data_IF_459471822476
#
_entry.id   IF_459471822476
#
_cell.length_a   1.000
_cell.length_b   1.000
_cell.length_c   1.000
_cell.angle_alpha   90.00
_cell.angle_beta   90.00
_cell.angle_gamma   90.00
#
_symmetry.space_group_name_H-M   'P 1'
#
loop_
_entity.id
_entity.type
_entity.pdbx_description
1 polymer ?
#
# COMPACT_ATOMS: atom_id res chain seq x y z
N UNK A 1 -21.41 -7.55 11.80
CA UNK A 1 -21.25 -6.25 11.07
C UNK A 1 -22.04 -5.42 12.03
N UNK A 2 -21.56 -4.72 13.16
CA UNK A 2 -22.38 -3.69 13.44
C UNK A 2 -22.29 -2.22 13.48
N UNK A 3 -22.34 -1.47 12.87
CA UNK A 3 -22.07 0.17 12.70
C UNK A 3 -22.62 0.67 14.03
N UNK A 4 -21.90 0.68 15.28
CA UNK A 4 -22.10 1.69 16.59
C UNK A 4 -21.73 2.99 15.84
N UNK A 5 -22.51 3.47 14.90
CA UNK A 5 -22.60 5.27 14.92
C UNK A 5 -22.53 5.63 16.06
N UNK A 6 -21.65 6.30 16.31
CA UNK A 6 -21.63 7.56 17.66
C UNK A 6 -22.52 8.21 17.80
N UNK A 7 -23.29 7.73 19.04
CA UNK A 7 -24.99 8.81 19.03
C UNK A 7 -24.40 9.05 20.19
N UNK A 8 -24.00 10.95 19.61
CA UNK A 8 -24.25 11.99 21.21
C UNK A 8 -25.14 11.80 21.55
N UNK A 9 -25.66 12.11 23.03
CA UNK A 9 -26.32 12.06 23.46
C UNK A 9 -27.32 13.27 23.30
N UNK A 10 -28.38 13.74 23.22
CA UNK A 10 -29.53 14.56 22.85
C UNK A 10 -29.46 15.69 24.22
N UNK A 11 -29.47 16.54 24.11
CA UNK A 11 -29.75 17.96 25.29
C UNK A 11 -31.21 17.68 25.44
N UNK A 12 -31.26 17.24 26.56
CA UNK A 12 -32.19 17.30 27.30
C UNK A 12 -32.71 18.28 28.38
N UNK A 13 -33.60 19.32 27.91
CA UNK A 13 -34.09 20.26 27.96
C UNK A 13 -34.88 19.82 29.48
N UNK A 14 -33.74 20.26 30.87
CA UNK A 14 -34.35 19.85 32.09
C UNK A 14 -33.17 20.73 33.41
N UNK A 15 -33.74 21.53 34.03
CA UNK A 15 -32.78 22.09 35.40
C UNK A 15 -31.69 21.52 35.36
N UNK A 16 -30.73 22.46 35.65
CA UNK A 16 -28.90 22.37 36.37
C UNK A 16 -29.26 22.00 37.87
N UNK A 17 -28.56 21.39 37.93
CA UNK A 17 -27.65 21.21 39.48
C UNK A 17 -26.16 22.35 39.14
N UNK A 18 -26.12 23.13 40.20
CA UNK A 18 -25.29 24.01 40.40
C UNK A 18 -23.76 23.11 41.08
N UNK A 19 -22.43 23.00 39.55
CA UNK A 19 -21.02 22.71 40.28
C UNK A 19 -20.89 23.63 40.89
N UNK A 20 -19.76 23.41 42.08
CA UNK A 20 -19.31 24.67 42.87
C UNK A 20 -18.06 25.03 42.11
N UNK A 21 -17.84 26.22 42.24
CA UNK A 21 -16.54 27.05 41.68
C UNK A 21 -15.77 27.20 42.36
N UNK A 22 -14.16 26.03 41.58
CA UNK A 22 -13.03 25.90 42.20
C UNK A 22 -12.46 26.85 41.21
N UNK A 23 -11.66 27.31 42.07
CA UNK A 23 -10.86 28.54 42.16
C UNK A 23 -10.21 28.90 40.36
N UNK A 24 -10.31 30.01 39.89
CA UNK A 24 -9.45 30.24 38.88
C UNK A 24 -8.17 30.82 39.30
N UNK A 25 -6.77 30.38 39.23
CA UNK A 25 -5.85 30.45 39.11
C UNK A 25 -5.06 30.11 37.82
N UNK A 26 -4.18 31.13 37.38
CA UNK A 26 -2.71 30.81 36.59
C UNK A 26 -3.58 31.01 35.14
N UNK A 27 -3.23 32.60 34.71
CA UNK A 27 -3.28 33.33 33.13
C UNK A 27 -2.98 31.93 32.77
N UNK A 28 -4.14 31.50 31.53
CA UNK A 28 -3.50 30.16 30.70
C UNK A 28 -4.10 30.77 29.17
N UNK A 29 -3.50 31.49 28.18
CA UNK A 29 -4.19 31.80 26.72
C UNK A 29 -4.80 30.29 26.92
N UNK A 30 -6.24 30.37 26.53
CA UNK A 30 -7.39 29.27 25.91
C UNK A 30 -6.22 28.02 25.04
N UNK A 31 -7.20 26.60 25.23
CA UNK A 31 -5.88 26.03 24.70
C UNK A 31 -6.17 25.75 23.21
N UNK A 32 -5.02 26.32 22.41
CA UNK A 32 -4.74 26.38 21.34
C UNK A 32 -4.85 25.19 20.17
N UNK A 33 -6.34 25.22 20.09
CA UNK A 33 -7.16 24.35 19.02
C UNK A 33 -6.33 23.41 18.08
N UNK A 34 -5.89 22.16 18.47
CA UNK A 34 -5.06 21.33 17.37
C UNK A 34 -5.36 20.91 16.33
N UNK A 35 -4.81 21.49 14.98
CA UNK A 35 -5.13 21.21 13.77
C UNK A 35 -4.35 19.52 13.17
N UNK A 36 -4.88 18.89 12.60
CA UNK A 36 -3.18 17.88 11.81
C UNK A 36 -2.91 18.47 10.14
N UNK A 37 -1.90 18.55 10.41
CA UNK A 37 -1.76 19.04 8.98
C UNK A 37 -1.84 18.01 8.21
N UNK A 38 -2.35 18.39 6.98
CA UNK A 38 -3.64 17.91 5.77
C UNK A 38 -2.39 16.71 4.94
N UNK A 39 -1.01 16.78 4.99
CA UNK A 39 -0.55 15.72 4.20
C UNK A 39 0.40 14.35 5.31
N UNK A 40 0.62 15.19 6.31
CA UNK A 40 1.44 14.24 7.30
C UNK A 40 1.05 13.59 8.63
N UNK A 41 -0.49 14.47 8.50
CA UNK A 41 -1.52 13.87 9.92
C UNK A 41 -0.66 14.61 10.84
N UNK A 42 0.85 15.50 11.08
CA UNK A 42 1.42 15.66 12.28
C UNK A 42 0.62 17.00 13.17
N UNK A 43 0.66 16.69 14.36
CA UNK A 43 0.03 17.22 15.51
C UNK A 43 0.73 18.20 15.75
N UNK A 44 0.75 20.02 16.17
CA UNK A 44 0.85 20.73 16.06
C UNK A 44 2.41 20.79 16.64
N UNK A 45 1.82 20.59 17.75
CA UNK A 45 3.25 20.18 18.82
C UNK A 45 3.74 18.65 18.55
N UNK A 46 5.43 18.62 19.00
CA UNK A 46 6.03 17.40 19.13
C UNK A 46 5.79 17.13 20.34
N UNK A 47 5.54 17.77 21.57
CA UNK A 47 4.98 16.55 22.83
C UNK A 47 3.83 16.08 22.59
N UNK A 48 2.62 16.62 22.41
CA UNK A 48 1.33 16.25 21.70
C UNK A 48 1.48 14.79 20.57
N UNK A 49 2.70 15.18 19.76
CA UNK A 49 2.76 13.37 18.79
C UNK A 49 3.62 13.13 19.64
N UNK A 50 4.30 13.03 20.10
CA UNK A 50 4.86 12.05 21.23
C UNK A 50 3.74 11.16 22.11
N UNK A 51 2.87 12.38 22.91
CA UNK A 51 2.04 11.87 23.60
C UNK A 51 0.95 11.16 23.34
N UNK A 52 0.29 11.27 21.59
CA UNK A 52 -0.80 10.58 20.97
C UNK A 52 0.23 9.21 20.39
N UNK A 53 1.04 9.03 20.20
CA UNK A 53 1.90 7.95 19.77
C UNK A 53 2.10 6.97 20.80
N UNK A 54 2.67 7.29 22.39
CA UNK A 54 2.46 6.53 23.23
C UNK A 54 1.47 6.05 23.91
N UNK A 55 0.35 6.77 23.84
CA UNK A 55 -1.14 6.64 24.60
C UNK A 55 -2.08 6.04 23.49
N UNK A 56 -2.23 6.26 22.37
CA UNK A 56 -3.20 5.78 21.39
C UNK A 56 -2.87 5.24 20.62
N UNK A 57 -1.56 6.07 19.30
CA UNK A 57 -1.06 5.30 18.55
C UNK A 57 -0.40 4.08 18.24
N UNK A 58 0.63 3.95 19.14
CA UNK A 58 1.42 2.73 19.41
C UNK A 58 1.10 1.47 19.71
N UNK A 59 -0.28 1.44 20.99
CA UNK A 59 -1.08 0.69 21.05
C UNK A 59 -2.05 0.29 19.77
N UNK A 60 -2.62 1.10 19.75
CA UNK A 60 -3.41 0.81 18.59
C UNK A 60 -3.12 -0.21 17.17
N UNK A 61 -1.94 0.28 16.85
CA UNK A 61 -1.73 -0.43 15.58
C UNK A 61 -0.84 -2.12 16.39
N UNK A 62 -0.09 -1.40 17.40
CA UNK A 62 0.03 -3.03 18.11
C UNK A 62 -0.45 -3.69 17.77
N UNK A 63 -1.71 -3.89 18.16
CA UNK A 63 -3.07 -4.73 18.40
C UNK A 63 -3.59 -5.87 16.45
N UNK A 64 -3.53 -4.77 15.56
CA UNK A 64 -3.19 -5.23 14.09
C UNK A 64 -2.38 -5.80 13.71
N UNK A 65 -0.70 -5.90 14.38
CA UNK A 65 0.33 -6.79 13.89
C UNK A 65 0.24 -7.63 14.50
N UNK A 66 -0.35 -8.72 15.02
CA UNK A 66 -0.76 -10.36 15.25
C UNK A 66 -1.17 -10.55 14.32
N UNK A 67 -2.25 -10.15 13.60
CA UNK A 67 -2.93 -10.78 12.27
C UNK A 67 -1.72 -10.41 11.53
N UNK A 68 -1.20 -9.24 10.80
CA UNK A 68 -0.08 -9.28 10.20
C UNK A 68 0.89 -10.30 10.32
N UNK A 69 1.56 -10.23 11.55
CA UNK A 69 2.33 -11.39 11.67
C UNK A 69 2.22 -12.98 11.49
N UNK A 70 1.05 -13.22 11.88
CA UNK A 70 0.04 -14.52 11.33
C UNK A 70 0.26 -14.70 9.94
N UNK A 71 -0.46 -14.04 8.87
CA UNK A 71 -0.39 -13.88 7.54
C UNK A 71 0.85 -14.28 7.16
N UNK A 72 1.81 -13.21 7.34
CA UNK A 72 3.24 -12.89 7.43
C UNK A 72 3.54 -14.64 7.52
N UNK A 73 3.54 -15.09 8.51
CA UNK A 73 4.45 -16.75 9.25
C UNK A 73 3.92 -17.57 8.47
N UNK A 74 2.58 -17.29 7.69
CA UNK A 74 2.14 -18.40 6.91
C UNK A 74 2.61 -18.56 5.78
N UNK A 75 2.67 -16.92 4.95
CA UNK A 75 2.91 -16.91 3.71
C UNK A 75 4.17 -17.24 3.67
N UNK A 76 5.18 -16.97 4.53
CA UNK A 76 6.50 -17.61 4.26
C UNK A 76 6.62 -19.40 4.21
N UNK A 77 5.59 -19.66 5.59
CA UNK A 77 5.89 -21.37 5.58
C UNK A 77 5.57 -22.01 4.05
N UNK A 78 4.10 -21.64 3.73
CA UNK A 78 3.64 -21.61 2.24
C UNK A 78 4.94 -21.41 1.63
N UNK A 79 5.54 -20.41 1.00
CA UNK A 79 6.24 -20.25 0.09
C UNK A 79 7.51 -21.21 0.14
N UNK A 80 7.82 -21.32 1.00
CA UNK A 80 9.09 -22.33 1.83
C UNK A 80 8.52 -23.62 1.25
N UNK A 81 7.49 -24.17 1.71
CA UNK A 81 6.98 -25.40 1.45
C UNK A 81 7.28 -25.64 -0.19
N UNK A 82 6.09 -24.45 -1.27
CA UNK A 82 6.37 -24.40 -2.30
C UNK A 82 7.73 -24.38 -2.87
N UNK A 83 8.46 -23.64 -2.39
CA UNK A 83 10.34 -23.58 -3.34
C UNK A 83 10.76 -25.18 -2.70
N UNK A 84 9.97 -25.74 -2.01
CA UNK A 84 11.19 -27.10 -1.96
C UNK A 84 10.31 -28.41 -2.35
N UNK A 85 8.80 -27.83 -2.97
CA UNK A 85 8.39 -29.04 -3.80
C UNK A 85 8.08 -28.85 -5.35
N UNK A 86 8.15 -27.64 -5.48
CA UNK A 86 8.02 -26.98 -6.76
C UNK A 86 9.17 -27.93 -7.65
N UNK A 87 9.38 -28.54 -9.16
CA UNK A 87 10.11 -29.18 -9.44
C UNK A 87 11.17 -28.47 -10.37
N UNK A 88 12.93 -29.00 -10.59
CA UNK A 88 13.74 -27.75 -10.87
C UNK A 88 13.37 -26.85 -12.47
N UNK A 89 12.58 -27.06 -13.22
CA UNK A 89 11.70 -26.57 -14.00
C UNK A 89 11.05 -25.53 -13.70
N UNK A 90 10.72 -25.01 -12.37
CA UNK A 90 10.09 -24.07 -12.07
C UNK A 90 11.24 -23.34 -10.77
N UNK A 91 12.09 -22.92 -10.97
CA UNK A 91 13.34 -22.61 -10.42
C UNK A 91 13.25 -20.63 -10.42
N UNK A 92 12.17 -20.25 -9.42
CA UNK A 92 12.40 -18.80 -8.98
C UNK A 92 13.73 -18.49 -9.37
N UNK A 93 13.59 -17.30 -9.32
CA UNK A 93 15.40 -16.63 -9.43
C UNK A 93 16.54 -17.36 -10.70
N UNK A 94 15.92 -18.05 -11.58
CA UNK A 94 17.13 -18.32 -13.02
C UNK A 94 17.69 -17.86 -13.64
N UNK A 95 17.26 -16.17 -13.84
CA UNK A 95 18.34 -15.34 -13.86
C UNK A 95 19.41 -14.73 -13.67
N UNK A 96 19.66 -14.76 -11.64
CA UNK A 96 20.46 -14.18 -11.17
C UNK A 96 21.58 -15.52 -10.34
N UNK A 97 23.00 -14.94 -10.35
CA UNK A 97 23.69 -16.18 -10.23
C UNK A 97 23.78 -16.76 -8.68
N UNK A 98 24.03 -17.57 -7.76
CA UNK A 98 23.86 -18.24 -6.84
C UNK A 98 23.85 -17.72 -5.41
N UNK A 99 24.77 -16.57 -5.50
CA UNK A 99 24.79 -15.74 -4.25
C UNK A 99 23.72 -15.02 -4.05
N UNK A 100 22.80 -14.68 -5.30
CA UNK A 100 22.16 -13.84 -5.05
C UNK A 100 20.89 -14.94 -4.60
N UNK A 101 20.55 -15.61 -5.15
CA UNK A 101 19.31 -17.32 -4.77
C UNK A 101 19.90 -17.52 -3.52
N UNK A 102 21.12 -17.62 -3.10
CA UNK A 102 21.57 -17.58 -1.33
C UNK A 102 20.89 -16.58 -0.28
N UNK A 103 21.47 -15.50 -0.59
CA UNK A 103 20.57 -14.20 0.08
C UNK A 103 18.80 -13.94 -0.26
N UNK A 104 18.94 -14.41 -1.40
CA UNK A 104 17.29 -14.39 -1.18
C UNK A 104 16.68 -15.43 -0.35
N UNK A 105 17.29 -16.84 -0.17
CA UNK A 105 17.12 -17.56 0.74
C UNK A 105 17.04 -16.97 2.09
N UNK A 106 17.97 -16.82 2.43
CA UNK A 106 18.61 -16.02 3.94
C UNK A 106 17.61 -15.18 4.42
N UNK A 107 17.15 -14.28 3.28
CA UNK A 107 16.41 -13.37 3.79
C UNK A 107 15.12 -13.68 4.17
N UNK A 108 14.15 -14.59 3.58
CA UNK A 108 13.12 -15.53 4.16
C UNK A 108 13.42 -16.02 5.48
N UNK A 109 14.62 -16.55 5.68
CA UNK A 109 14.51 -17.36 6.93
C UNK A 109 14.46 -16.29 8.18
N UNK A 110 15.21 -15.02 7.74
CA UNK A 110 15.44 -13.77 8.31
C UNK A 110 14.22 -13.29 8.65
N UNK A 111 13.30 -13.15 7.14
CA UNK A 111 12.18 -12.32 7.18
C UNK A 111 10.79 -13.01 8.36
N UNK A 112 10.99 -14.70 8.60
CA UNK A 112 10.04 -15.75 8.39
C UNK A 112 10.74 -15.60 10.25
N UNK A 113 11.70 -15.80 10.62
CA UNK A 113 12.51 -15.70 12.34
C UNK A 113 11.90 -13.96 12.67
N UNK A 114 12.17 -13.17 12.42
CA UNK A 114 11.93 -12.16 13.20
C UNK A 114 10.58 -11.98 12.96
N UNK A 115 9.34 -12.29 12.02
CA UNK A 115 7.57 -12.18 12.09
C UNK A 115 7.84 -13.06 13.35
N UNK A 116 8.19 -14.47 13.45
CA UNK A 116 7.72 -15.59 14.33
C UNK A 116 8.06 -14.69 16.13
N UNK A 117 9.53 -14.08 16.03
CA UNK A 117 10.33 -13.36 17.17
C UNK A 117 9.46 -12.11 17.56
N UNK A 118 9.03 -11.51 16.47
CA UNK A 118 8.06 -10.03 17.12
C UNK A 118 6.69 -10.56 17.22
N UNK A 119 6.04 -11.66 16.50
CA UNK A 119 4.97 -12.22 17.12
C UNK A 119 4.80 -12.23 18.83
N UNK A 120 5.91 -13.67 19.40
CA UNK A 120 5.74 -13.64 20.50
C UNK A 120 6.34 -12.84 20.96
N UNK A 121 6.93 -11.58 20.88
CA UNK A 121 7.28 -10.52 21.57
C UNK A 121 6.30 -9.72 21.78
N UNK A 122 5.26 -10.05 20.35
CA UNK A 122 3.70 -8.71 20.94
C UNK A 122 2.66 -9.59 21.78
N UNK A 123 2.95 -11.08 22.48
CA UNK A 123 2.39 -11.65 23.31
C UNK A 123 2.71 -11.87 24.77
N UNK A 124 3.93 -12.08 24.65
CA UNK A 124 4.97 -12.30 25.80
C UNK A 124 5.69 -11.44 26.37
N UNK A 125 5.65 -10.35 25.82
CA UNK A 125 5.84 -8.71 26.51
C UNK A 125 5.39 -7.97 25.59
N UNK A 126 4.41 -7.54 25.62
CA UNK A 126 3.79 -5.82 24.76
C UNK A 126 3.99 -4.64 25.23
N UNK A 127 4.22 -4.71 26.50
CA UNK A 127 5.26 -3.23 26.84
C UNK A 127 5.91 -3.17 26.07
N UNK A 128 7.48 -4.01 26.17
CA UNK A 128 8.39 -4.27 25.54
C UNK A 128 8.50 -4.26 24.36
N UNK A 129 7.28 -4.93 23.60
CA UNK A 129 7.66 -5.29 22.26
C UNK A 129 6.97 -3.29 21.52
N UNK A 130 5.73 -2.44 22.62
CA UNK A 130 5.19 -0.99 21.84
C UNK A 130 6.35 -0.51 22.33
N UNK A 131 7.64 -0.67 23.02
CA UNK A 131 8.69 0.32 22.91
C UNK A 131 9.74 0.10 21.58
N UNK A 132 9.43 -1.13 20.88
CA UNK A 132 10.71 -1.13 19.84
C UNK A 132 9.85 -1.66 18.92
N UNK A 133 8.29 -1.40 18.53
CA UNK A 133 7.50 -1.71 17.38
C UNK A 133 7.66 -1.25 16.15
N UNK A 134 7.86 0.68 16.16
CA UNK A 134 8.07 1.43 15.17
C UNK A 134 9.33 0.82 14.11
N UNK A 135 10.61 0.37 14.97
CA UNK A 135 11.48 -0.02 13.87
C UNK A 135 11.45 -1.15 13.92
N UNK A 136 10.74 -1.97 14.06
CA UNK A 136 10.78 -3.32 14.02
C UNK A 136 9.57 -3.43 12.42
N UNK A 137 8.36 -2.58 12.37
CA UNK A 137 7.55 -2.66 11.96
C UNK A 137 8.59 -1.85 9.98
N UNK A 138 8.86 -1.06 10.48
CA UNK A 138 9.77 0.20 9.39
C UNK A 138 10.91 -1.17 8.75
N UNK A 139 11.82 -2.04 9.56
CA UNK A 139 12.65 -3.20 9.18
C UNK A 139 12.11 -3.91 8.56
N UNK A 140 10.92 -5.08 8.91
CA UNK A 140 10.09 -5.31 8.31
C UNK A 140 9.59 -5.14 6.95
N UNK A 141 9.35 -4.14 6.76
CA UNK A 141 8.80 -3.44 5.74
C UNK A 141 9.88 -3.44 4.47
N UNK A 142 10.88 -2.92 5.13
CA UNK A 142 12.67 -2.69 4.29
C UNK A 142 12.69 -3.94 3.90
N UNK A 143 12.93 -5.02 4.74
CA UNK A 143 13.33 -6.45 4.35
C UNK A 143 12.68 -6.82 3.18
N UNK A 144 11.31 -6.58 3.23
CA UNK A 144 10.15 -6.89 2.13
C UNK A 144 10.44 -6.36 0.82
N UNK A 145 10.71 -5.01 0.97
CA UNK A 145 11.11 -4.33 -0.37
C UNK A 145 12.54 -4.24 -0.79
N UNK A 146 13.01 -4.89 -0.25
CA UNK A 146 14.65 -5.79 -1.14
C UNK A 146 14.24 -7.27 -1.41
N UNK A 147 13.48 -7.72 -0.46
CA UNK A 147 13.21 -9.09 -1.02
C UNK A 147 12.94 -9.29 -2.49
N UNK A 148 11.05 -8.80 -2.48
CA UNK A 148 9.99 -8.87 -3.32
C UNK A 148 10.70 -8.41 -4.28
N UNK A 149 11.65 -7.07 -4.43
CA UNK A 149 12.35 -7.21 -6.57
C UNK A 149 13.01 -7.54 -6.65
N UNK A 150 13.83 -8.26 -5.61
CA UNK A 150 15.41 -9.29 -6.23
C UNK A 150 14.46 -10.56 -6.31
N UNK A 151 13.39 -11.25 -5.64
CA UNK A 151 12.81 -13.16 -6.66
C UNK A 151 12.58 -12.20 -7.67
N UNK A 152 11.45 -11.09 -7.88
CA UNK A 152 10.87 -11.23 -9.16
C UNK A 152 11.83 -10.47 -10.93
N UNK A 153 13.19 -9.59 -10.08
CA UNK A 153 13.91 -9.48 -10.81
C UNK A 153 14.79 -10.71 -11.28
N UNK A 154 15.28 -11.60 -10.29
CA UNK A 154 16.04 -12.35 -10.98
C UNK A 154 15.06 -13.82 -11.69
N UNK A 155 13.77 -13.53 -11.69
CA UNK A 155 13.05 -14.36 -12.56
C UNK A 155 12.93 -13.65 -13.67
N UNK A 156 13.91 -15.18 -14.67
CA UNK A 156 13.76 -14.68 -15.88
C UNK A 156 12.74 -14.21 -16.85
N UNK A 157 12.69 -13.89 -18.38
CA UNK A 157 11.26 -13.73 -19.08
C UNK A 157 11.50 -15.11 -19.25
N UNK A 158 12.52 -16.06 -19.78
CA UNK A 158 12.01 -17.39 -19.85
C UNK A 158 11.03 -17.99 -18.95
N UNK A 159 11.27 -18.01 -17.87
CA UNK A 159 10.31 -18.31 -16.73
C UNK A 159 8.71 -17.79 -16.76
N UNK A 160 8.85 -16.58 -17.15
CA UNK A 160 7.77 -16.42 -16.72
C UNK A 160 7.10 -16.38 -18.33
N UNK A 161 7.40 -16.73 -19.25
CA UNK A 161 7.08 -17.18 -20.71
C UNK A 161 6.04 -18.30 -20.43
N UNK A 162 7.27 -19.81 -19.77
CA UNK A 162 6.86 -20.83 -19.23
C UNK A 162 5.61 -20.96 -18.36
N UNK A 163 5.65 -19.55 -17.38
CA UNK A 163 3.94 -19.55 -16.50
C UNK A 163 3.12 -19.27 -17.06
N UNK A 164 3.13 -18.00 -18.25
CA UNK A 164 1.92 -17.64 -19.08
C UNK A 164 1.32 -18.44 -19.46
N UNK A 165 2.60 -19.35 -20.54
CA UNK A 165 1.79 -20.21 -21.10
C UNK A 165 1.30 -21.39 -20.79
N UNK A 166 1.78 -22.01 -19.38
CA UNK A 166 0.93 -22.62 -18.52
C UNK A 166 -0.45 -22.09 -18.19
N UNK A 167 -0.58 -21.15 -17.72
CA UNK A 167 -1.82 -20.11 -17.46
C UNK A 167 -2.56 -20.10 -18.16
N UNK A 168 -2.58 -19.40 -19.95
CA UNK A 168 -3.24 -19.82 -20.73
C UNK A 168 -3.97 -21.25 -20.79
N UNK A 169 -2.75 -22.02 -20.76
CA UNK A 169 -3.28 -23.76 -20.99
C UNK A 169 -4.43 -23.88 -20.11
N UNK A 170 -4.07 -23.89 -19.04
CA UNK A 170 -5.16 -24.25 -17.88
C UNK A 170 -6.17 -23.21 -17.89
N UNK A 171 -6.31 -21.91 -18.75
CA UNK A 171 -7.76 -21.04 -18.69
C UNK A 171 -8.22 -21.87 -20.12
N UNK A 172 -8.31 -22.51 -20.34
CA UNK A 172 -9.15 -23.61 -21.21
C UNK A 172 -10.06 -22.73 -22.59
N UNK A 173 -9.08 -21.55 -22.61
CA UNK A 173 -9.04 -20.69 -24.06
C UNK A 173 -10.33 -19.73 -24.09
N UNK A 174 -10.66 -19.34 -22.86
CA UNK A 174 -11.82 -18.43 -22.23
C UNK A 174 -11.25 -16.40 -22.98
N UNK A 175 -12.17 -16.16 -23.51
CA UNK A 175 -11.22 -15.18 -24.58
C UNK A 175 -10.87 -13.52 -23.53
N UNK A 176 -11.48 -13.87 -22.19
CA UNK A 176 -10.45 -12.92 -20.82
C UNK A 176 -9.37 -13.45 -20.55
N UNK A 177 -8.73 -14.75 -20.55
CA UNK A 177 -7.72 -15.55 -19.88
C UNK A 177 -6.21 -14.61 -20.06
N UNK A 178 -6.29 -14.35 -21.45
CA UNK A 178 -4.84 -13.24 -22.07
C UNK A 178 -4.86 -12.15 -20.88
N UNK A 179 -5.65 -11.46 -20.55
CA UNK A 179 -6.12 -10.00 -20.10
C UNK A 179 -6.00 -10.51 -18.77
N UNK A 180 -6.45 -11.34 -18.13
CA UNK A 180 -6.72 -11.80 -16.71
C UNK A 180 -5.22 -12.05 -16.13
N UNK A 181 -4.61 -12.89 -17.51
CA UNK A 181 -3.35 -12.97 -16.94
C UNK A 181 -2.21 -11.84 -17.03
N UNK A 182 -2.05 -10.67 -17.82
CA UNK A 182 -1.43 -9.39 -17.24
C UNK A 182 -2.09 -8.66 -16.09
N UNK A 183 -3.48 -9.35 -15.57
CA UNK A 183 -3.85 -8.60 -14.40
C UNK A 183 -3.13 -9.21 -13.64
N UNK A 184 -3.20 -10.69 -13.43
CA UNK A 184 -2.60 -11.26 -12.64
C UNK A 184 -1.04 -11.41 -12.02
N UNK A 185 -0.25 -10.95 -13.01
CA UNK A 185 0.87 -11.09 -12.86
C UNK A 185 1.24 -9.71 -12.64
N UNK A 186 1.44 -8.71 -12.89
CA UNK A 186 1.12 -7.25 -12.68
C UNK A 186 0.64 -7.31 -11.32
N UNK A 187 -0.19 -7.77 -11.01
CA UNK A 187 -0.82 -7.48 -9.55
C UNK A 187 -0.37 -7.95 -8.77
N UNK A 188 0.55 -9.28 -8.64
CA UNK A 188 1.54 -9.88 -8.23
C UNK A 188 2.43 -9.23 -6.91
N UNK A 189 2.97 -8.09 -7.94
CA UNK A 189 4.10 -6.80 -6.94
C UNK A 189 2.68 -6.02 -6.29
N UNK A 190 1.83 -5.37 -6.95
CA UNK A 190 0.82 -4.97 -6.20
C UNK A 190 0.06 -5.11 -4.67
N UNK A 191 -0.40 -6.43 -5.12
CA UNK A 191 -1.00 -7.25 -3.74
C UNK A 191 -0.02 -6.97 -2.68
N UNK A 192 1.34 -7.70 -2.92
CA UNK A 192 2.31 -7.86 -1.77
C UNK A 192 2.52 -6.00 -1.42
N UNK A 193 3.04 -5.11 -2.21
CA UNK A 193 2.77 -3.62 -1.42
C UNK A 193 1.72 -3.23 -0.56
N UNK A 194 0.52 -3.52 -1.36
CA UNK A 194 -0.76 -3.11 -0.49
C UNK A 194 -1.08 -4.25 0.73
N UNK A 195 -0.70 -4.93 0.81
CA UNK A 195 -0.33 -6.49 2.30
C UNK A 195 0.88 -4.93 3.38
N UNK A 196 1.84 -5.49 2.58
CA UNK A 196 3.25 -4.43 3.84
C UNK A 196 2.42 -3.55 4.56
N UNK A 197 1.31 -2.65 3.80
CA UNK A 197 1.36 -1.26 3.75
C UNK A 197 0.21 -1.21 5.37
N UNK A 198 -0.69 -2.33 4.94
CA UNK A 198 -1.96 -2.32 6.04
C UNK A 198 -1.50 -3.68 6.77
N UNK A 199 -0.94 -4.45 6.80
CA UNK A 199 -0.27 -5.31 8.09
C UNK A 199 0.74 -4.49 8.84
N UNK A 200 1.65 -3.79 8.29
CA UNK A 200 3.02 -3.39 9.23
C UNK A 200 2.54 -1.76 9.42
N UNK A 201 1.75 -1.11 9.71
CA UNK A 201 0.99 -0.03 9.46
C UNK A 201 1.86 0.86 10.42
N UNK A 202 2.78 2.24 10.06
CA UNK A 202 3.51 2.95 10.98
C UNK A 202 2.98 4.75 10.17
N UNK A 203 3.89 5.20 10.90
CA UNK A 203 3.52 7.05 10.78
C UNK A 203 3.62 7.08 9.25
N UNK A 204 2.55 8.06 8.83
CA UNK A 204 2.17 8.13 7.27
C UNK A 204 3.55 8.57 6.14
N UNK A 205 4.36 9.62 7.48
CA UNK A 205 4.96 10.17 7.32
C UNK A 205 6.54 9.86 6.79
N UNK A 206 6.69 8.72 7.50
CA UNK A 206 7.57 7.47 7.29
C UNK A 206 7.32 6.36 6.06
N UNK A 207 5.66 6.12 6.09
CA UNK A 207 5.74 4.89 5.66
C UNK A 207 5.31 5.22 4.22
N UNK A 208 5.00 6.66 3.69
CA UNK A 208 4.85 7.02 2.43
C UNK A 208 6.07 6.66 1.35
N UNK A 209 6.96 7.80 1.75
CA UNK A 209 8.66 7.89 1.04
C UNK A 209 8.78 5.94 0.54
N UNK A 210 8.84 5.22 1.90
CA UNK A 210 9.00 3.39 2.06
C UNK A 210 8.18 3.18 0.55
N UNK A 211 7.13 3.34 0.54
CA UNK A 211 6.25 2.98 -0.54
C UNK A 211 6.38 3.27 -1.76
N UNK A 212 7.03 4.11 -1.80
CA UNK A 212 7.04 5.15 -2.84
C UNK A 212 8.69 4.63 -3.87
N UNK A 213 9.76 4.35 -3.01
CA UNK A 213 10.65 3.94 -3.27
C UNK A 213 10.60 2.30 -3.68
N UNK A 214 10.16 1.71 -2.58
CA UNK A 214 9.62 0.33 -3.06
C UNK A 214 9.02 -0.21 -4.20
N UNK A 215 7.72 0.92 -4.21
CA UNK A 215 7.51 1.03 -5.60
C UNK A 215 7.90 0.63 -7.44
N UNK A 216 8.64 2.00 -6.86
CA UNK A 216 9.75 2.51 -7.93
C UNK A 216 10.52 1.11 -8.28
N UNK A 217 11.06 0.84 -7.01
CA UNK A 217 12.16 -0.32 -7.19
C UNK A 217 11.28 -1.48 -7.91
N UNK A 218 10.22 -1.60 -7.38
CA UNK A 218 9.39 -2.96 -8.02
C UNK A 218 9.33 -2.88 -9.22
N UNK A 219 8.70 -1.48 -9.72
CA UNK A 219 8.54 -1.67 -11.63
C UNK A 219 9.49 -1.78 -11.89
N UNK A 220 10.73 -1.52 -11.87
CA UNK A 220 12.39 -2.14 -12.25
C UNK A 220 11.92 -3.54 -12.54
N UNK A 221 11.67 -4.06 -10.92
CA UNK A 221 11.89 -5.75 -10.92
C UNK A 221 11.01 -6.40 -12.20
N UNK A 222 10.48 -5.93 -12.52
CA UNK A 222 9.16 -6.86 -13.54
C UNK A 222 9.55 -6.88 -15.14
N UNK A 223 11.09 -6.26 -15.22
CA UNK A 223 11.34 -6.80 -16.32
C UNK A 223 11.31 -7.79 -17.22
N UNK A 224 12.00 -9.11 -16.37
CA UNK A 224 11.47 -9.97 -17.08
C UNK A 224 9.89 -10.75 -17.87
N UNK A 225 9.49 -10.28 -16.72
CA UNK A 225 7.75 -10.32 -16.51
C UNK A 225 7.33 -9.27 -18.51
N UNK A 226 7.83 -8.26 -18.37
CA UNK A 226 7.80 -7.27 -19.31
C UNK A 226 7.83 -8.16 -20.85
N UNK A 227 8.91 -8.52 -20.59
CA UNK A 227 9.70 -9.27 -22.09
C UNK A 227 9.40 -10.58 -22.14
N UNK A 228 8.29 -11.35 -21.18
CA UNK A 228 7.93 -12.19 -21.63
C UNK A 228 6.52 -12.40 -21.78
N UNK A 229 5.73 -11.01 -21.45
CA UNK A 229 4.22 -10.97 -22.11
C UNK A 229 4.79 -10.04 -23.43
N UNK A 230 5.33 -9.25 -23.48
CA UNK A 230 5.65 -8.69 -24.84
C UNK A 230 6.63 -9.88 -26.08
N UNK A 231 6.58 -10.97 -25.62
CA UNK A 231 7.17 -11.91 -26.63
C UNK A 231 5.60 -12.70 -26.99
N UNK A 232 5.02 -12.73 -25.71
CA UNK A 232 3.88 -13.36 -26.38
C UNK A 232 2.63 -12.69 -27.07
N UNK A 233 1.88 -13.33 -28.57
CA UNK A 233 1.58 -12.21 -29.00
C UNK A 233 -0.15 -11.66 -27.87
N UNK A 234 -0.37 -13.05 -27.48
CA UNK A 234 -2.40 -13.06 -27.10
C UNK A 234 -2.02 -12.42 -25.90
N UNK A 235 -1.11 -12.10 -25.20
CA UNK A 235 -1.03 -11.30 -23.86
C UNK A 235 -0.18 -9.75 -23.95
N UNK A 236 0.16 -9.66 -25.14
CA UNK A 236 0.53 -8.17 -25.55
C UNK A 236 -0.60 -7.53 -26.69
N UNK A 237 -1.53 -8.25 -26.79
CA UNK A 237 -2.36 -7.67 -27.63
C UNK A 237 -3.33 -7.07 -26.34
N UNK A 238 -3.64 -8.53 -25.70
CA UNK A 238 -4.73 -8.10 -24.25
C UNK A 238 -4.06 -7.02 -23.30
N UNK A 239 -2.40 -6.61 -23.71
CA UNK A 239 -2.17 -5.57 -22.74
C UNK A 239 -2.98 -4.12 -23.27
N UNK A 240 -2.16 -3.87 -24.74
CA UNK A 240 -2.70 -3.24 -25.41
C UNK A 240 -4.49 -3.03 -25.31
N UNK A 241 -4.96 -3.33 -25.41
CA UNK A 241 -6.52 -3.55 -25.13
C UNK A 241 -6.50 -2.94 -23.73
N UNK A 242 -6.54 -3.60 -22.85
CA UNK A 242 -6.63 -2.81 -21.77
C UNK A 242 -5.89 -1.77 -21.55
N UNK A 243 -4.95 -0.93 -21.87
CA UNK A 243 -4.48 0.13 -21.90
C UNK A 243 -5.39 1.12 -22.56
N UNK A 244 -5.57 1.04 -23.66
CA UNK A 244 -6.92 1.33 -24.86
C UNK A 244 -8.11 1.80 -23.74
N UNK A 245 -8.42 0.91 -23.23
CA UNK A 245 -9.72 1.02 -22.19
C UNK A 245 -9.70 1.91 -20.98
N UNK A 246 -8.39 2.06 -20.46
CA UNK A 246 -7.82 2.95 -19.33
C UNK A 246 -7.95 4.72 -20.10
N UNK A 247 -7.32 4.37 -21.26
CA UNK A 247 -6.95 5.65 -21.80
C UNK A 247 -8.75 6.25 -21.95
N UNK A 248 -9.81 5.09 -22.95
CA UNK A 248 -10.87 5.77 -22.58
C UNK A 248 -11.75 6.24 -21.97
N UNK A 249 -11.12 5.49 -20.89
CA UNK A 249 -12.12 5.78 -19.22
C UNK A 249 -11.20 6.99 -18.89
N UNK A 250 -10.67 7.05 -19.01
CA UNK A 250 -9.71 9.06 -18.57
C UNK A 250 -10.14 9.43 -19.64
N UNK A 251 -10.63 9.58 -20.85
CA UNK A 251 -11.17 10.49 -21.56
C UNK A 251 -10.48 11.75 -21.87
N UNK A 252 -11.29 12.92 -22.13
CA UNK A 252 -10.87 14.14 -22.02
C UNK A 252 -10.79 15.06 -20.86
N UNK A 253 -11.39 13.96 -19.95
CA UNK A 253 -11.56 14.50 -18.52
C UNK A 253 -9.96 15.02 -17.71
N UNK A 254 -9.69 14.23 -17.67
CA UNK A 254 -8.05 13.85 -17.63
C UNK A 254 -6.98 14.71 -18.59
N UNK A 255 -7.07 15.20 -19.30
CA UNK A 255 -6.24 15.76 -21.03
C UNK A 255 -4.97 16.10 -20.03
N UNK A 256 -4.00 15.80 -20.71
CA UNK A 256 -2.72 15.61 -20.08
C UNK A 256 -2.59 16.58 -19.99
N UNK A 257 -1.46 17.04 -18.63
CA UNK A 257 -1.45 18.29 -17.98
C UNK A 257 0.08 18.45 -18.82
N UNK A 258 0.44 17.82 -19.45
CA UNK A 258 1.77 18.19 -20.36
C UNK A 258 1.67 17.62 -21.82
N UNK A 259 2.89 18.64 -22.60
CA UNK A 259 2.75 18.38 -23.98
C UNK A 259 2.93 16.88 -24.19
N UNK A 260 2.58 15.41 -24.50
CA UNK A 260 3.10 14.49 -25.02
C UNK A 260 3.83 15.05 -26.26
N UNK A 261 5.38 14.56 -25.78
CA UNK A 261 6.62 14.95 -26.27
C UNK A 261 6.70 14.29 -27.71
N UNK A 262 5.91 14.50 -28.35
CA UNK A 262 6.81 14.26 -29.55
C UNK A 262 6.86 12.80 -30.38
N UNK A 263 5.87 11.62 -29.28
CA UNK A 263 6.46 10.03 -29.65
C UNK A 263 5.86 9.90 -30.18
N UNK A 264 6.39 9.32 -31.93
CA UNK A 264 5.70 9.29 -32.96
C UNK A 264 4.60 7.86 -32.92
N UNK A 265 4.35 7.27 -31.89
CA UNK A 265 3.92 5.65 -31.57
C UNK A 265 2.87 5.97 -30.28
N UNK A 266 1.70 4.77 -31.19
CA UNK A 266 0.62 4.89 -29.65
C UNK A 266 1.18 4.33 -28.64
N UNK A 267 1.17 4.98 -27.56
CA UNK A 267 1.06 4.92 -25.90
C UNK A 267 1.39 3.33 -25.45
N UNK A 268 -0.13 2.61 -25.84
CA UNK A 268 -0.65 1.20 -25.85
C UNK A 268 -0.19 0.21 -27.11
N UNK A 269 0.37 0.58 -28.38
CA UNK A 269 0.57 0.22 -29.45
C UNK A 269 1.99 -1.15 -28.99
N UNK A 270 3.15 0.36 -28.08
CA UNK A 270 4.35 -0.12 -28.07
C UNK A 270 4.58 -0.73 -26.52
N UNK A 271 3.45 0.33 -25.69
CA UNK A 271 4.15 0.34 -24.12
C UNK A 271 2.85 -0.28 -23.34
N UNK A 272 2.11 -1.23 -23.61
CA UNK A 272 0.93 -1.30 -22.97
C UNK A 272 1.18 -2.31 -21.71
N UNK A 273 2.25 -2.65 -21.71
CA UNK A 273 2.95 -3.37 -20.79
C UNK A 273 3.89 -2.62 -19.61
N UNK A 274 4.42 -1.80 -20.03
CA UNK A 274 5.27 -0.95 -19.18
C UNK A 274 3.78 0.28 -18.46
N UNK A 275 2.81 0.47 -19.17
CA UNK A 275 2.04 1.28 -18.45
C UNK A 275 1.27 0.26 -17.92
N UNK A 276 0.56 -0.19 -18.28
CA UNK A 276 0.09 -1.48 -16.65
C UNK A 276 0.47 -1.63 -15.34
N UNK A 277 2.01 -1.85 -15.79
CA UNK A 277 2.84 -2.32 -14.45
C UNK A 277 3.16 -1.20 -13.65
N UNK A 278 3.25 0.45 -14.06
CA UNK A 278 3.45 1.39 -13.53
C UNK A 278 2.39 1.49 -12.77
N UNK A 279 1.25 1.76 -13.34
CA UNK A 279 -0.48 1.95 -13.38
C UNK A 279 -0.40 1.16 -12.00
N UNK A 280 -0.69 -0.01 -11.77
CA UNK A 280 -0.70 -0.92 -10.64
C UNK A 280 0.19 -1.14 -9.77
N UNK A 281 1.22 -1.00 -10.05
CA UNK A 281 2.07 -0.48 -8.41
C UNK A 281 2.09 0.92 -8.24
N UNK A 282 1.63 2.26 -8.68
CA UNK A 282 1.19 3.21 -8.30
C UNK A 282 -0.15 2.69 -7.57
N UNK A 283 -1.41 1.86 -8.25
CA UNK A 283 -2.67 2.50 -8.06
C UNK A 283 -2.69 1.38 -6.38
N UNK A 284 -1.70 0.67 -6.42
CA UNK A 284 -1.49 -0.23 -5.15
C UNK A 284 -0.74 0.52 -3.95
N UNK A 285 -0.16 1.02 -4.50
CA UNK A 285 0.80 2.00 -2.87
C UNK A 285 -0.08 3.20 -2.99
N UNK A 286 -0.82 3.83 -4.05
CA UNK A 286 -1.85 4.97 -3.18
C UNK A 286 -3.04 4.28 -2.28
N UNK A 287 -3.40 3.76 -2.56
CA UNK A 287 -4.77 3.01 -2.54
C UNK A 287 -4.71 2.80 -1.02
N UNK A 288 -3.39 1.82 -0.70
CA UNK A 288 -2.62 1.48 0.70
C UNK A 288 -2.45 2.46 1.86
N UNK A 289 -1.89 3.62 0.81
CA UNK A 289 -1.46 4.71 1.83
C UNK A 289 -2.51 5.34 2.06
N UNK A 290 -3.64 5.81 1.02
CA UNK A 290 -4.66 6.30 1.63
C UNK A 290 -5.72 5.64 2.69
N UNK A 291 -5.66 4.09 2.81
CA UNK A 291 -6.36 3.36 4.03
C UNK A 291 -5.54 3.73 5.04
N UNK A 292 -4.04 3.69 5.15
CA UNK A 292 -3.46 3.81 6.10
C UNK A 292 -3.53 5.50 6.63
N UNK A 293 -3.31 6.74 5.63
CA UNK A 293 -3.91 7.92 6.34
C UNK A 293 -5.09 7.70 6.78
N UNK A 294 -6.08 7.68 6.55
CA UNK A 294 -7.51 7.63 7.02
C UNK A 294 -7.44 6.95 8.20
N UNK A 295 -6.75 5.89 8.65
CA UNK A 295 -6.61 5.35 9.65
C UNK A 295 -5.81 6.06 10.84
N UNK A 296 -4.92 6.74 10.29
CA UNK A 296 -4.17 7.64 11.28
C UNK A 296 -4.74 8.72 11.51
N UNK A 297 -5.41 9.24 10.79
CA UNK A 297 -6.35 10.36 11.22
C UNK A 297 -7.06 10.14 11.80
N UNK A 298 -8.01 9.03 11.78
CA UNK A 298 -8.89 8.68 12.83
C UNK A 298 -9.04 8.18 14.13
N UNK A 299 -7.36 7.75 14.34
CA UNK A 299 -7.13 7.54 15.96
C UNK A 299 -6.23 9.16 15.95
N UNK A 300 -6.26 9.81 15.52
CA UNK A 300 -5.31 11.04 16.08
C UNK A 300 -6.81 12.13 16.64
N UNK A 301 -8.15 11.79 15.75
CA UNK A 301 -9.02 13.03 15.88
C UNK A 301 -9.40 12.51 16.95
N UNK A 302 -9.68 11.01 16.79
CA UNK A 302 -10.34 10.05 18.59
C UNK A 302 -9.39 10.73 19.53
N UNK A 303 -8.22 10.97 19.40
CA UNK A 303 -7.25 11.09 20.86
C UNK A 303 -7.41 12.83 20.89
N UNK A 304 -7.23 13.62 20.16
CA UNK A 304 -7.68 14.97 20.39
C UNK A 304 -8.76 15.26 20.95
N UNK A 305 -10.09 14.85 20.28
CA UNK A 305 -11.08 14.69 21.09
C UNK A 305 -11.49 14.09 22.52
N UNK A 306 -11.28 12.87 22.75
CA UNK A 306 -10.56 12.20 24.28
C UNK A 306 -9.77 13.52 24.89
N UNK A 307 -8.71 14.33 24.72
CA UNK A 307 -8.47 15.60 25.50
C UNK A 307 -8.99 16.99 25.44
N UNK A 308 -10.36 17.15 24.87
CA UNK A 308 -10.87 18.22 24.55
C UNK A 308 -10.10 19.39 23.88
N UNK A 309 -8.99 18.85 22.65
CA UNK A 309 -8.52 19.89 21.86
C UNK A 309 -8.77 19.62 20.20
N UNK A 310 -9.81 19.36 20.19
CA UNK A 310 -11.12 18.97 18.97
C UNK A 310 -11.82 20.24 18.69
N UNK A 311 -11.80 21.15 17.72
CA UNK A 311 -12.77 22.21 17.67
C UNK A 311 -14.03 21.12 17.11
N UNK A 312 -15.24 21.96 17.78
CA UNK A 312 -16.31 22.08 18.00
C UNK A 312 -17.39 22.19 16.07
N UNK A 313 -16.37 22.92 15.65
CA UNK A 313 -17.01 23.21 14.19
C UNK A 313 -16.36 21.83 13.36
N UNK A 314 -15.48 21.01 13.65
CA UNK A 314 -14.80 19.99 13.23
C UNK A 314 -15.78 18.84 13.07
N UNK A 315 -16.42 19.08 14.40
CA UNK A 315 -17.97 18.18 14.86
C UNK A 315 -19.13 18.06 14.15
N UNK A 316 -18.90 19.28 13.20
CA UNK A 316 -20.05 18.92 12.53
C UNK A 316 -20.28 17.89 11.37
N UNK A 317 -20.24 16.89 11.63
CA UNK A 317 -20.03 15.75 10.63
C UNK A 317 -21.62 15.93 10.20
N UNK A 318 -21.18 16.20 8.44
CA UNK A 318 -22.11 16.04 7.09
C UNK A 318 -22.68 14.41 7.43
N UNK A 319 -23.99 14.43 6.89
CA UNK A 319 -24.72 12.70 7.11
C UNK A 319 -23.46 11.97 7.24
N UNK A 320 -23.82 10.75 7.01
CA UNK A 320 -23.00 9.42 6.87
C UNK A 320 -22.55 9.20 5.35
N UNK A 321 -23.96 9.91 4.59
CA UNK A 321 -23.54 9.55 3.21
C UNK A 321 -22.36 10.70 2.38
N UNK A 322 -21.70 11.47 3.65
CA UNK A 322 -20.55 12.57 2.58
C UNK A 322 -19.02 11.79 3.01
N UNK A 323 -19.48 10.81 3.71
CA UNK A 323 -18.23 9.93 4.81
C UNK A 323 -17.68 8.89 3.12
N UNK A 324 -19.01 8.14 2.51
CA UNK A 324 -18.76 7.61 1.66
C UNK A 324 -18.69 8.08 0.12
N UNK A 325 -18.78 9.56 -0.03
CA UNK A 325 -18.58 10.50 -0.81
C UNK A 325 -17.22 10.97 -0.93
N UNK A 326 -16.73 11.23 0.54
CA UNK A 326 -15.33 11.23 0.30
C UNK A 326 -14.03 10.25 0.07
N UNK A 327 -14.64 9.41 0.74
CA UNK A 327 -13.87 7.78 0.37
C UNK A 327 -14.01 7.41 -1.39
N UNK A 328 -15.14 8.01 -2.19
CA UNK A 328 -15.06 7.43 -3.49
C UNK A 328 -14.53 8.32 -4.08
N UNK A 329 -14.74 9.76 -3.78
CA UNK A 329 -13.97 10.73 -4.34
C UNK A 329 -11.75 10.69 -4.25
N UNK A 330 -11.77 10.44 -2.96
CA UNK A 330 -10.13 9.78 -3.12
C UNK A 330 -9.84 8.57 -3.22
N UNK A 331 -10.86 7.52 -3.66
CA UNK A 331 -10.41 6.48 -4.50
C UNK A 331 -10.01 7.05 -5.68
N UNK A 332 -11.07 7.56 -6.11
CA UNK A 332 -10.73 8.02 -7.85
C UNK A 332 -9.69 8.93 -7.80
N UNK A 333 -9.24 10.07 -7.22
CA UNK A 333 -7.75 10.29 -6.86
C UNK A 333 -7.26 9.51 -6.82
N UNK A 334 -6.66 8.97 -6.39
CA UNK A 334 -5.83 7.64 -6.51
C UNK A 334 -5.92 6.93 -7.72
N UNK A 335 -6.62 6.36 -8.11
CA UNK A 335 -6.96 6.18 -9.58
C UNK A 335 -6.34 7.06 -10.80
N UNK A 336 -7.00 8.38 -10.51
CA UNK A 336 -6.36 9.56 -11.78
C UNK A 336 -4.75 9.61 -11.11
N UNK A 337 -4.73 9.59 -10.13
CA UNK A 337 -2.75 10.03 -9.62
C UNK A 337 -1.61 8.62 -10.29
N UNK A 338 -2.58 7.49 -10.23
CA UNK A 338 -1.93 6.44 -10.65
C UNK A 338 -2.04 6.14 -12.23
N UNK A 339 -2.85 6.75 -12.91
CA UNK A 339 -3.05 6.87 -14.32
C UNK A 339 -2.03 8.06 -15.03
N UNK A 340 -1.83 8.76 -14.12
CA UNK A 340 -1.28 10.05 -14.45
C UNK A 340 0.38 9.97 -14.44
N UNK A 341 0.62 8.72 -13.20
CA UNK A 341 2.25 8.60 -12.71
C UNK A 341 2.61 7.26 -14.08
N UNK A 342 1.28 6.40 -14.76
CA UNK A 342 1.57 5.83 -15.87
C UNK A 342 1.60 6.50 -17.24
N UNK A 343 1.30 7.60 -17.52
CA UNK A 343 0.89 8.17 -18.75
C UNK A 343 2.62 9.28 -18.78
N UNK A 344 3.00 10.09 -17.42
CA UNK A 344 4.20 10.42 -17.84
C UNK A 344 5.21 9.70 -17.77
N UNK A 345 5.13 8.19 -17.07
CA UNK A 345 6.24 7.78 -17.70
C UNK A 345 6.61 7.02 -19.06
N UNK A 346 5.16 6.54 -19.52
CA UNK A 346 5.19 6.35 -20.84
C UNK A 346 5.43 7.43 -21.92
N UNK A 347 5.19 9.01 -21.58
CA UNK A 347 5.33 9.91 -22.42
C UNK A 347 6.48 10.27 -22.04
N UNK A 348 7.95 10.32 -21.13
CA UNK A 348 8.99 10.16 -21.40
C UNK A 348 9.87 9.22 -22.12
N UNK A 349 8.99 8.14 -22.92
CA UNK A 349 9.93 7.22 -23.47
C UNK A 349 10.32 6.31 -22.95
N UNK A 350 10.25 5.83 -21.56
CA UNK A 350 10.47 4.72 -20.62
C UNK A 350 9.71 3.69 -21.33
N UNK A 351 11.31 2.24 -21.55
CA UNK A 351 10.74 0.79 -22.15
C UNK A 351 11.84 0.51 -20.98
N UNK A 352 10.85 -1.26 -21.00
CA UNK A 352 12.27 -2.33 -20.70
C UNK A 352 13.06 -2.58 -22.34
N UNK A 353 13.98 -2.75 -21.53
CA UNK A 353 15.09 -3.40 -22.75
C UNK A 353 14.99 -4.84 -23.12
N UNK A 354 14.25 -5.66 -24.04
CA UNK A 354 13.88 -6.88 -23.82
C UNK A 354 14.72 -7.13 -25.55
N UNK A 355 16.48 -7.18 -25.29
CA UNK A 355 17.37 -7.73 -26.12
C UNK A 355 17.55 -9.22 -26.09
#
# INVERSE_FOLDING_TARGET
MDSDAVQCPAAAEGAAPRQPAAARAGGGTAPRRARLHPLTLALPSPELEAAFWREAGTPAYALSDRVGLAFTSANHVFLWWAMRTLTSAERMMDACPSPLTSVANANHLVSLSVALATFAASLLAPARYRAVREPLAIGQRLLRAVNTPIVQGCTSAAAYHRRIARDLAGAGGGPMAPAAIVVKHASLLGVLWAIQVLVFAFRVRWAAPVQIAAAVAGVFAMHGFACAARAEPAVSAAAAQLCDWVQAVSGEAFGPAWPRAGVPWGLCTDGAVEFLVVLIASLSSSLSLYVLYCREERHKLRYLESKGLLDERDCQGGPPAASGLRHAAAATCCVVASIFAADTVASFGWRFSCS
#
